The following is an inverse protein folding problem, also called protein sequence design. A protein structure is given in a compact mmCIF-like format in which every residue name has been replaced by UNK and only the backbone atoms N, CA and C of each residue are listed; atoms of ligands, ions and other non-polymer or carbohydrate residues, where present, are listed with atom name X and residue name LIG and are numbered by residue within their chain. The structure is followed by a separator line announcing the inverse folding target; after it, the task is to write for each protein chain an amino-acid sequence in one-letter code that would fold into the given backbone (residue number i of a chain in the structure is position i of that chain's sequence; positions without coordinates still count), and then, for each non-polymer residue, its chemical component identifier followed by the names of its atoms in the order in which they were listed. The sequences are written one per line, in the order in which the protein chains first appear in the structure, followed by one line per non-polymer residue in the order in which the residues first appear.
data_IF_197050536491
#
_entry.id   IF_197050536491
#
_cell.length_a   1.000
_cell.length_b   1.000
_cell.length_c   1.000
_cell.angle_alpha   90.00
_cell.angle_beta   90.00
_cell.angle_gamma   90.00
#
_symmetry.space_group_name_H-M   'P 1'
#
loop_
_entity.id
_entity.type
_entity.pdbx_description
1 polymer ?
#
# COMPACT_ATOMS: atom_id res chain seq x y z
N UNK A 1 -4.78 -4.42 9.20
CA UNK A 1 -3.78 -3.17 8.12
C UNK A 1 -4.62 -2.81 6.96
N UNK A 2 -5.07 -1.41 6.83
CA UNK A 2 -5.84 -1.04 5.77
C UNK A 2 -5.13 -0.42 5.05
N UNK A 3 -5.05 -0.64 3.39
CA UNK A 3 -4.00 0.14 2.56
C UNK A 3 -5.09 0.90 1.34
N UNK A 4 -5.00 2.27 1.57
CA UNK A 4 -5.76 3.24 0.23
C UNK A 4 -4.41 3.67 -0.68
N UNK A 5 -4.89 3.08 -1.97
CA UNK A 5 -4.01 3.75 -2.90
C UNK A 5 -4.69 4.93 -3.47
N UNK A 6 -4.08 6.11 -2.68
CA UNK A 6 -4.50 7.60 -3.52
C UNK A 6 -3.92 8.05 -4.94
N UNK A 7 -3.74 7.03 -5.73
CA UNK A 7 -3.24 7.83 -7.36
C UNK A 7 -4.00 7.06 -8.04
N UNK A 8 -3.60 7.26 -8.89
CA UNK A 8 -4.97 7.23 -10.20
C UNK A 8 -4.65 5.79 -11.19
N UNK A 9 -3.04 5.66 -10.32
CA UNK A 9 -2.68 4.00 -11.19
C UNK A 9 -2.99 3.27 -10.45
N UNK A 10 -2.25 1.69 -10.44
CA UNK A 10 -2.35 0.41 -10.13
C UNK A 10 -1.10 0.41 -9.34
N UNK A 11 -1.29 0.43 -7.89
CA UNK A 11 -0.03 0.30 -7.20
C UNK A 11 0.19 -1.37 -6.88
N UNK A 12 1.61 -1.34 -7.58
CA UNK A 12 2.63 -2.94 -6.87
C UNK A 12 3.00 -2.88 -5.62
N UNK A 13 3.10 -4.08 -5.07
CA UNK A 13 3.67 -3.60 -3.94
C UNK A 13 4.51 -4.89 -4.12
N UNK A 14 6.23 -5.23 -3.27
CA UNK A 14 6.99 -6.03 -3.00
C UNK A 14 6.56 -7.38 -3.22
N UNK A 15 5.62 -7.87 -2.27
CA UNK A 15 5.06 -9.40 -2.46
C UNK A 15 3.77 -9.35 -3.35
N UNK A 16 4.17 -8.19 -4.84
CA UNK A 16 3.51 -8.74 -5.26
C UNK A 16 1.77 -8.79 -5.38
N UNK A 17 1.51 -7.85 -4.18
CA UNK A 17 0.02 -7.17 -3.94
C UNK A 17 -0.36 -6.10 -4.95
N UNK A 18 -1.29 -6.26 -5.36
CA UNK A 18 -1.75 -4.86 -6.17
C UNK A 18 -3.25 -4.26 -5.89
N UNK A 19 -2.83 -2.67 -5.54
CA UNK A 19 -3.98 -2.09 -5.13
C UNK A 19 -4.71 -1.38 -6.28
N UNK A 20 -5.70 -1.24 -6.91
CA UNK A 20 -6.63 -0.82 -7.67
C UNK A 20 -6.58 0.62 -7.59
N UNK A 21 -6.46 1.86 -8.65
CA UNK A 21 -6.99 3.20 -8.29
C UNK A 21 -7.75 3.69 -7.26
N UNK A 22 -7.45 4.04 -6.28
CA UNK A 22 -8.66 4.66 -5.12
C UNK A 22 -9.10 3.73 -4.30
N UNK A 23 -8.74 2.20 -4.20
CA UNK A 23 -9.54 0.84 -3.64
C UNK A 23 -8.40 0.88 -2.36
N UNK A 24 -8.65 -0.02 -1.65
CA UNK A 24 -8.76 0.22 0.10
C UNK A 24 -8.54 -1.38 -0.35
N UNK A 25 -6.73 -1.78 0.50
CA UNK A 25 -6.62 -3.30 0.57
C UNK A 25 -6.79 -3.56 1.80
N UNK A 26 -6.96 -4.79 2.32
CA UNK A 26 -6.77 -4.95 3.72
C UNK A 26 -5.50 -6.64 3.59
N UNK A 27 -4.26 -5.82 4.38
CA UNK A 27 -3.24 -6.87 4.41
C UNK A 27 -3.39 -7.23 5.42
N UNK A 28 -3.44 -8.56 6.19
CA UNK A 28 -3.51 -9.67 7.01
C UNK A 28 -1.65 -9.21 7.78
N UNK A 29 -1.01 -9.91 6.89
CA UNK A 29 0.17 -10.10 7.17
C UNK A 29 1.36 -9.46 6.53
N UNK A 30 2.42 -8.61 7.47
CA UNK A 30 2.82 -7.09 6.86
C UNK A 30 4.43 -7.94 6.94
N UNK A 31 5.27 -8.47 6.05
CA UNK A 31 6.50 -8.35 6.49
C UNK A 31 7.76 -7.38 6.50
N UNK A 32 8.61 -7.40 7.10
CA UNK A 32 9.73 -5.89 7.33
C UNK A 32 9.48 -5.17 5.99
N UNK A 33 10.15 -5.96 5.17
CA UNK A 33 10.40 -5.24 3.77
C UNK A 33 8.99 -4.48 3.17
N UNK A 34 7.88 -5.24 3.75
CA UNK A 34 6.21 -4.34 3.02
C UNK A 34 6.36 -3.32 3.99
N UNK A 35 6.59 -3.44 4.95
CA UNK A 35 6.06 -2.75 6.12
C UNK A 35 6.97 -1.21 5.76
N UNK A 36 8.56 -1.49 5.40
CA UNK A 36 9.41 -0.09 4.88
C UNK A 36 8.76 0.35 3.50
N UNK A 37 8.18 -0.40 2.83
CA UNK A 37 8.06 -0.12 1.51
C UNK A 37 6.27 0.98 2.14
N UNK A 38 5.84 0.34 3.11
CA UNK A 38 4.36 1.11 3.03
C UNK A 38 4.48 2.34 3.79
N UNK A 39 5.56 2.22 4.43
CA UNK A 39 5.90 3.48 5.46
C UNK A 39 6.51 4.62 4.34
N UNK A 40 7.31 4.38 3.32
CA UNK A 40 7.65 5.46 2.80
C UNK A 40 6.78 5.66 1.97
N UNK A 41 5.64 4.80 1.33
CA UNK A 41 4.38 5.22 0.27
C UNK A 41 3.52 6.13 0.98
N UNK A 42 3.64 5.82 1.96
CA UNK A 42 2.80 6.94 3.39
C UNK A 42 3.01 8.52 3.28
N UNK A 43 4.21 8.31 3.65
CA UNK A 43 5.32 9.31 3.37
C UNK A 43 5.49 10.34 2.06
N UNK A 44 5.19 9.53 1.59
CA UNK A 44 4.87 10.50 -0.13
C UNK A 44 3.69 10.63 -0.68
N UNK A 45 2.76 10.35 0.61
CA UNK A 45 1.21 10.10 0.52
C UNK A 45 0.88 9.44 -0.92
N UNK A 46 1.40 8.23 -1.03
CA UNK A 46 0.83 7.81 -2.38
C UNK A 46 -0.21 6.63 -1.61
N UNK A 47 -0.08 6.06 -0.63
CA UNK A 47 -1.02 5.51 0.36
C UNK A 47 -1.63 6.12 1.61
N UNK A 48 -2.41 5.56 2.01
CA UNK A 48 -2.86 5.92 3.60
C UNK A 48 -3.16 4.53 3.98
N UNK A 49 -2.78 4.61 5.31
CA UNK A 49 -2.77 2.98 6.45
C UNK A 49 -3.61 3.64 7.47
N UNK A 50 -4.35 2.48 7.62
CA UNK A 50 -5.28 2.62 8.68
C UNK A 50 -5.05 1.51 8.95
#
# INVERSE_FOLDING_TARGET
MKITNNTSKKLSLIDKTFINPHATKEIKEVSEELMQQLKQLEKNKVVKIS
#
